data_IF_836026417386
#
_entry.id   IF_836026417386
#
_cell.length_a   1.000
_cell.length_b   1.000
_cell.length_c   1.000
_cell.angle_alpha   90.00
_cell.angle_beta   90.00
_cell.angle_gamma   90.00
#
_symmetry.space_group_name_H-M   'P 1'
#
loop_
_entity.id
_entity.type
_entity.pdbx_description
1 polymer ?
#
# COMPACT_ATOMS: atom_id res chain seq x y z
N UNK A 1 -35.11 -20.01 50.79
CA UNK A 1 -33.64 -20.01 51.62
C UNK A 1 -32.76 -20.43 50.54
N UNK A 2 -31.29 -19.50 50.30
CA UNK A 2 -30.51 -19.48 49.27
C UNK A 2 -30.89 -19.28 48.33
N UNK A 3 -31.13 -17.96 47.40
CA UNK A 3 -29.84 -16.20 47.76
C UNK A 3 -28.65 -17.47 47.78
N UNK A 4 -27.95 -16.67 46.42
CA UNK A 4 -26.86 -15.96 46.30
C UNK A 4 -26.21 -15.73 44.86
N UNK A 5 -25.61 -14.94 44.10
CA UNK A 5 -25.08 -13.48 44.46
C UNK A 5 -24.41 -13.34 42.95
N UNK A 6 -24.29 -11.86 42.30
CA UNK A 6 -23.30 -11.71 41.70
C UNK A 6 -22.04 -11.65 41.25
N UNK A 7 -21.62 -11.45 39.83
CA UNK A 7 -20.75 -11.84 39.42
C UNK A 7 -20.06 -11.17 38.10
N UNK A 8 -20.67 -9.46 38.34
CA UNK A 8 -20.03 -8.76 37.07
C UNK A 8 -18.77 -8.92 37.33
N UNK A 9 -18.38 -8.48 36.38
CA UNK A 9 -16.62 -8.21 36.05
C UNK A 9 -16.21 -7.29 34.51
N UNK A 10 -16.40 -5.83 34.46
CA UNK A 10 -15.90 -4.84 33.66
C UNK A 10 -14.59 -4.39 34.25
N UNK A 11 -13.31 -3.48 33.04
CA UNK A 11 -12.95 -3.18 33.06
C UNK A 11 -11.32 -3.65 33.52
N UNK A 12 -10.10 -3.55 32.54
CA UNK A 12 -8.83 -2.40 32.70
C UNK A 12 -7.90 -3.49 31.52
N UNK A 13 -7.37 -2.86 30.56
CA UNK A 13 -6.56 -1.99 30.07
C UNK A 13 -5.39 -2.06 29.71
N UNK A 14 -4.81 -2.51 28.54
CA UNK A 14 -3.55 -2.29 28.54
C UNK A 14 -3.40 -2.06 26.99
N UNK A 15 -2.88 -0.28 26.69
CA UNK A 15 -2.93 0.36 25.51
C UNK A 15 -1.44 -0.85 25.00
N UNK A 16 -1.57 -0.72 23.53
CA UNK A 16 -0.72 -0.77 22.75
C UNK A 16 -0.13 0.26 21.61
N UNK A 17 -0.30 1.77 22.17
CA UNK A 17 -0.02 2.51 21.12
C UNK A 17 1.17 1.93 20.04
N UNK A 18 0.41 1.40 18.81
CA UNK A 18 1.26 1.64 17.49
C UNK A 18 0.14 2.86 16.85
N UNK A 19 0.97 3.97 16.61
CA UNK A 19 0.20 5.07 15.57
C UNK A 19 0.48 3.91 14.53
N UNK A 20 -1.18 4.24 13.76
CA UNK A 20 -1.48 3.97 12.25
C UNK A 20 -2.65 4.95 11.86
N UNK A 21 -2.11 5.68 10.92
CA UNK A 21 -3.33 7.36 11.21
C UNK A 21 -4.67 6.61 10.48
N UNK A 22 -5.82 7.34 11.22
CA UNK A 22 -6.44 7.09 10.65
C UNK A 22 -7.56 8.87 10.53
N UNK A 23 -6.95 9.57 10.19
CA UNK A 23 -7.48 10.87 9.70
C UNK A 23 -7.71 11.19 8.22
N UNK A 24 -8.85 10.69 8.07
CA UNK A 24 -9.41 10.88 6.72
C UNK A 24 -10.03 11.38 6.75
N UNK A 25 -10.00 12.85 6.74
CA UNK A 25 -11.16 13.76 5.94
C UNK A 25 -10.69 15.53 6.48
N UNK A 26 -9.95 16.26 5.39
CA UNK A 26 -9.47 17.56 5.68
C UNK A 26 -9.55 17.74 4.08
N UNK A 27 -10.35 18.86 4.08
CA UNK A 27 -10.58 19.53 2.57
C UNK A 27 -9.30 20.87 2.72
N UNK A 28 -8.32 20.40 3.11
CA UNK A 28 -6.73 21.17 3.24
C UNK A 28 -6.09 20.87 2.03
N UNK A 29 -6.23 20.64 1.07
CA UNK A 29 -5.65 20.82 -0.22
C UNK A 29 -5.13 21.56 -1.02
N UNK A 30 -4.35 21.61 -1.92
CA UNK A 30 -4.15 22.90 -3.13
C UNK A 30 -4.64 21.99 -4.27
N UNK A 31 -4.86 23.08 -5.77
CA UNK A 31 -5.37 22.71 -6.57
C UNK A 31 -4.64 23.02 -7.70
N UNK A 32 -4.11 21.87 -8.61
CA UNK A 32 -2.49 22.83 -9.45
C UNK A 32 -3.82 23.48 -10.96
N UNK A 33 -2.94 24.15 -11.54
CA UNK A 33 -3.44 24.97 -13.07
C UNK A 33 -3.83 24.02 -13.76
N UNK A 34 -3.93 22.38 -13.75
CA UNK A 34 -4.63 21.48 -14.80
C UNK A 34 -5.91 21.22 -13.65
N UNK A 35 -6.27 21.61 -12.71
CA UNK A 35 -7.27 20.89 -11.89
C UNK A 35 -6.84 19.60 -10.98
N UNK A 36 -5.66 19.67 -10.95
CA UNK A 36 -5.35 18.31 -9.82
C UNK A 36 -5.51 18.27 -8.36
N UNK A 37 -6.33 17.83 -7.59
CA UNK A 37 -6.17 18.19 -6.42
C UNK A 37 -5.21 17.33 -5.85
N UNK A 38 -4.71 17.85 -4.74
CA UNK A 38 -3.25 17.88 -3.75
C UNK A 38 -3.84 17.79 -2.71
N UNK A 39 -3.71 16.52 -2.28
CA UNK A 39 -4.43 16.28 -0.70
C UNK A 39 -3.11 17.32 0.39
N UNK A 40 -3.63 17.48 1.78
CA UNK A 40 -2.97 18.38 2.55
C UNK A 40 -2.00 17.46 3.02
N UNK A 41 -0.59 18.85 3.20
CA UNK A 41 0.60 18.01 3.95
C UNK A 41 1.41 17.63 2.61
N UNK A 42 0.88 17.67 1.18
CA UNK A 42 1.54 17.37 -0.21
C UNK A 42 2.34 18.38 -1.07
N UNK A 43 2.89 18.99 -1.40
CA UNK A 43 3.20 19.85 -2.68
C UNK A 43 3.20 19.04 -4.35
N UNK A 44 2.28 19.31 -5.31
CA UNK A 44 2.04 19.31 -6.22
C UNK A 44 2.51 19.96 -7.84
N UNK A 45 3.15 19.96 -8.36
CA UNK A 45 3.25 20.28 -9.74
C UNK A 45 2.95 20.10 -10.93
N UNK A 46 2.42 20.64 -11.73
CA UNK A 46 2.10 20.13 -13.35
C UNK A 46 3.34 20.19 -14.27
N UNK A 47 4.05 19.30 -14.84
CA UNK A 47 5.19 19.35 -15.43
C UNK A 47 4.96 19.82 -17.10
N UNK A 48 4.77 20.68 -17.66
CA UNK A 48 4.63 21.78 -18.83
C UNK A 48 5.02 20.64 -19.74
N UNK A 49 4.21 20.10 -20.81
CA UNK A 49 4.08 19.36 -21.55
C UNK A 49 4.54 18.31 -21.93
N UNK A 50 3.74 17.15 -20.67
CA UNK A 50 3.92 16.09 -19.99
C UNK A 50 2.49 15.65 -19.38
N UNK A 51 2.43 14.64 -19.29
CA UNK A 51 1.59 13.88 -18.55
C UNK A 51 1.86 13.57 -16.84
N UNK A 52 3.21 14.47 -16.51
CA UNK A 52 3.76 13.90 -15.14
C UNK A 52 3.28 14.98 -14.27
N UNK A 53 2.65 14.68 -12.84
CA UNK A 53 2.89 15.51 -11.89
C UNK A 53 3.83 14.74 -10.78
N UNK A 54 4.53 15.97 -10.49
CA UNK A 54 5.46 16.03 -9.86
C UNK A 54 5.39 15.65 -7.85
N UNK A 55 5.25 15.11 -7.35
CA UNK A 55 4.91 15.38 -5.89
C UNK A 55 6.07 15.27 -4.93
N UNK A 56 5.87 16.26 -3.66
CA UNK A 56 6.26 15.83 -2.76
C UNK A 56 6.09 16.06 -1.50
N UNK A 57 5.93 15.10 -0.39
CA UNK A 57 5.49 15.01 0.82
C UNK A 57 6.32 16.25 1.74
N UNK A 58 5.65 17.41 2.35
CA UNK A 58 5.69 18.65 2.92
C UNK A 58 6.62 18.41 4.12
N UNK A 59 6.20 17.33 4.80
CA UNK A 59 7.05 16.80 6.38
C UNK A 59 7.50 15.57 5.75
N UNK A 60 8.93 15.41 5.88
CA UNK A 60 9.41 14.77 5.16
C UNK A 60 10.15 13.72 6.39
N UNK A 61 10.53 12.30 5.97
CA UNK A 61 10.39 11.25 6.90
C UNK A 61 11.79 10.82 7.43
N UNK A 62 12.19 10.22 8.55
CA UNK A 62 13.22 9.07 8.60
C UNK A 62 12.53 7.82 8.47
N UNK A 63 12.66 6.87 7.24
CA UNK A 63 12.44 5.83 6.41
C UNK A 63 10.90 6.33 5.82
N UNK A 64 10.99 7.54 4.35
CA UNK A 64 10.08 8.37 4.22
C UNK A 64 9.37 7.09 3.39
N UNK A 65 7.78 7.38 2.94
CA UNK A 65 7.26 6.10 2.19
C UNK A 65 8.02 6.45 0.55
N UNK A 66 7.77 5.40 0.15
CA UNK A 66 7.93 5.08 -1.64
C UNK A 66 7.42 6.15 -2.33
N UNK A 67 7.98 5.90 -3.18
CA UNK A 67 7.10 6.97 -4.80
C UNK A 67 6.13 6.46 -4.55
N UNK A 68 5.90 5.12 -4.64
CA UNK A 68 4.34 4.93 -5.01
C UNK A 68 3.41 4.79 -3.89
N UNK A 69 3.79 4.95 -2.43
CA UNK A 69 2.60 5.44 -1.60
C UNK A 69 2.77 6.68 -1.63
N UNK A 70 3.92 8.01 -2.16
CA UNK A 70 3.58 9.30 -2.39
C UNK A 70 2.61 9.59 -3.22
N UNK A 71 2.75 9.14 -4.41
CA UNK A 71 1.67 9.26 -5.49
C UNK A 71 -0.05 8.77 -5.15
N UNK A 72 -0.10 7.66 -4.45
CA UNK A 72 -1.26 7.42 -4.17
C UNK A 72 -2.08 8.34 -2.59
N UNK A 73 -1.47 8.84 -2.20
CA UNK A 73 -1.92 9.20 -1.26
C UNK A 73 -1.80 10.45 -1.56
N UNK A 74 -0.84 11.96 -2.01
CA UNK A 74 -1.00 12.76 -2.53
C UNK A 74 -2.58 13.19 -3.29
N UNK A 75 -2.52 12.22 -4.23
CA UNK A 75 -3.38 12.51 -5.68
C UNK A 75 -4.89 11.92 -5.48
N UNK A 76 -4.71 11.00 -3.98
CA UNK A 76 -6.17 10.24 -3.80
C UNK A 76 -7.30 10.69 -3.55
N UNK A 77 -7.69 12.41 -3.99
CA UNK A 77 -8.41 12.63 -3.91
C UNK A 77 -9.94 13.42 -5.76
N UNK A 78 -8.54 12.56 -6.51
CA UNK A 78 -8.95 12.90 -7.99
C UNK A 78 -9.82 11.68 -8.84
N UNK A 79 -10.46 11.71 -9.63
CA UNK A 79 -11.32 10.88 -10.26
C UNK A 79 -10.44 10.02 -10.82
N UNK A 80 -9.08 10.32 -11.77
CA UNK A 80 -7.75 9.42 -11.94
C UNK A 80 -7.42 8.76 -11.03
N UNK A 81 -7.09 7.41 -11.49
CA UNK A 81 -5.56 7.23 -10.55
C UNK A 81 -4.59 7.59 -10.75
N UNK A 82 -3.68 8.29 -10.08
CA UNK A 82 -2.32 8.65 -10.08
C UNK A 82 -1.42 7.30 -9.37
N UNK A 83 -0.51 6.82 -10.35
CA UNK A 83 0.27 5.89 -9.85
C UNK A 83 1.81 6.51 -10.10
N UNK A 84 3.31 5.57 -9.19
CA UNK A 84 4.16 6.40 -9.58
C UNK A 84 4.93 6.00 -10.80
N UNK A 85 5.72 7.14 -11.61
CA UNK A 85 5.91 6.47 -13.18
C UNK A 85 7.12 6.23 -13.11
N UNK A 86 7.47 4.93 -12.61
CA UNK A 86 8.64 4.01 -12.51
C UNK A 86 8.83 3.17 -14.11
N UNK A 87 10.17 2.82 -14.03
CA UNK A 87 10.95 2.17 -15.14
C UNK A 87 10.99 3.58 -16.28
N UNK A 88 10.80 4.80 -16.58
CA UNK A 88 10.78 5.58 -16.97
C UNK A 88 12.39 6.13 -16.81
N UNK A 89 13.32 6.21 -18.52
CA UNK A 89 14.52 7.16 -18.02
C UNK A 89 14.09 8.48 -17.38
N UNK A 90 15.84 8.13 -16.64
CA UNK A 90 16.17 10.14 -15.47
C UNK A 90 16.06 11.05 -16.61
N UNK A 91 15.01 11.92 -16.63
CA UNK A 91 14.81 12.93 -17.33
C UNK A 91 15.41 14.05 -16.37
N UNK A 92 15.94 14.31 -15.65
CA UNK A 92 16.42 14.94 -14.87
C UNK A 92 17.89 14.83 -14.12
N UNK A 93 19.12 14.98 -14.54
CA UNK A 93 19.96 14.44 -13.54
C UNK A 93 21.11 15.56 -13.03
N UNK A 94 20.81 16.41 -13.02
CA UNK A 94 21.60 18.00 -12.81
C UNK A 94 20.50 18.97 -11.91
N UNK A 95 21.26 19.76 -11.34
CA UNK A 95 20.26 21.00 -10.82
C UNK A 95 19.94 21.98 -11.95
N UNK A 96 20.08 21.80 -13.05
CA UNK A 96 19.87 22.69 -14.20
C UNK A 96 18.39 22.34 -15.19
N UNK A 97 18.78 21.07 -15.38
CA UNK A 97 17.18 19.72 -15.51
C UNK A 97 16.24 20.05 -14.78
N UNK A 98 16.53 19.70 -13.48
CA UNK A 98 15.52 19.93 -12.26
C UNK A 98 14.95 21.42 -11.82
N UNK A 99 15.73 22.34 -12.30
CA UNK A 99 15.17 23.15 -11.78
C UNK A 99 13.41 23.47 -11.63
N UNK A 100 12.83 23.83 -12.94
CA UNK A 100 11.52 24.26 -13.35
C UNK A 100 11.37 23.24 -12.22
N UNK A 101 11.19 21.70 -12.13
CA UNK A 101 10.45 20.97 -10.98
C UNK A 101 10.49 21.58 -9.50
N UNK A 102 11.88 21.86 -9.39
CA UNK A 102 12.37 22.16 -7.90
C UNK A 102 11.50 24.00 -7.45
N UNK A 103 11.37 24.53 -9.02
CA UNK A 103 10.54 26.12 -8.94
C UNK A 103 8.77 25.29 -8.29
N UNK A 104 8.67 24.90 -9.42
CA UNK A 104 7.23 24.11 -9.33
C UNK A 104 6.89 23.93 -7.85
N UNK A 105 7.63 23.18 -7.12
CA UNK A 105 7.42 22.09 -5.74
C UNK A 105 7.86 23.91 -4.17
N UNK A 106 7.69 24.76 -5.23
CA UNK A 106 8.28 25.92 -4.25
C UNK A 106 9.65 25.88 -3.38
N UNK A 107 10.83 25.13 -3.88
CA UNK A 107 12.24 25.54 -3.97
C UNK A 107 13.28 25.77 -4.66
N UNK A 108 14.71 26.09 -4.13
CA UNK A 108 15.71 25.99 -5.28
C UNK A 108 16.44 24.89 -4.99
N UNK A 109 17.09 24.32 -5.99
CA UNK A 109 18.29 23.16 -5.82
C UNK A 109 19.82 23.86 -5.36
N UNK A 110 20.29 23.29 -4.19
CA UNK A 110 21.60 23.18 -3.84
C UNK A 110 22.39 22.18 -4.14
N UNK A 111 23.86 22.03 -4.21
CA UNK A 111 24.55 21.06 -3.90
C UNK A 111 24.23 20.76 -2.41
N UNK A 112 24.17 19.37 -2.69
CA UNK A 112 24.90 18.61 -1.11
C UNK A 112 26.28 18.06 -0.30
N UNK A 113 26.55 17.18 0.70
CA UNK A 113 27.42 17.15 1.26
C UNK A 113 27.67 15.51 0.73
N UNK A 114 27.04 14.54 1.66
CA UNK A 114 27.53 13.22 2.27
C UNK A 114 27.77 12.76 0.64
N UNK A 115 26.52 12.54 -0.50
CA UNK A 115 26.55 12.02 -1.22
C UNK A 115 26.62 12.55 -3.20
N UNK A 116 27.10 13.91 -2.68
CA UNK A 116 26.40 14.88 -4.01
C UNK A 116 27.60 14.36 -5.07
N UNK A 117 26.89 14.13 -6.63
CA UNK A 117 25.42 14.54 -6.88
C UNK A 117 24.24 13.72 -6.49
N UNK A 118 24.97 12.29 -6.02
CA UNK A 118 24.19 11.35 -6.24
C UNK A 118 23.20 10.71 -4.94
N UNK A 119 21.85 10.23 -5.36
CA UNK A 119 21.28 10.15 -4.46
C UNK A 119 21.47 8.21 -3.64
N UNK A 120 21.39 8.59 -2.64
CA UNK A 120 22.01 7.08 -1.65
C UNK A 120 20.67 6.10 -2.19
N UNK A 121 19.73 6.37 -2.58
CA UNK A 121 18.55 5.58 -2.83
C UNK A 121 17.89 5.29 -4.07
N UNK A 122 18.02 4.05 -4.96
CA UNK A 122 18.55 3.75 -6.21
C UNK A 122 17.38 4.58 -6.77
N UNK A 123 16.66 5.09 -8.38
CA UNK A 123 16.47 5.01 -8.96
C UNK A 123 15.27 6.36 -8.22
N UNK A 124 15.70 7.12 -6.95
CA UNK A 124 14.96 7.93 -6.37
C UNK A 124 15.53 9.58 -6.79
N UNK A 125 14.79 10.72 -6.52
CA UNK A 125 15.25 11.59 -6.55
C UNK A 125 14.90 11.98 -5.02
N UNK A 126 15.74 12.87 -4.22
CA UNK A 126 15.80 13.13 -3.04
C UNK A 126 16.53 14.60 -2.43
N UNK A 127 15.24 15.46 -1.84
CA UNK A 127 15.53 16.64 -1.88
C UNK A 127 15.62 17.28 0.02
N UNK A 128 16.27 17.85 0.38
CA UNK A 128 16.58 17.77 1.94
C UNK A 128 15.04 18.65 2.56
N UNK A 129 14.65 18.18 3.89
CA UNK A 129 13.57 18.23 4.30
C UNK A 129 13.05 19.89 4.52
N UNK A 130 14.32 20.36 5.55
CA UNK A 130 14.32 21.55 5.56
C UNK A 130 14.71 22.31 4.35
N UNK A 131 14.09 23.35 4.52
CA UNK A 131 14.46 24.49 3.59
C UNK A 131 15.34 25.85 3.89
N UNK A 132 16.23 25.47 3.83
CA UNK A 132 17.11 26.94 4.09
C UNK A 132 16.74 28.46 3.89
N UNK A 133 17.58 29.53 4.86
CA UNK A 133 17.44 30.94 4.46
C UNK A 133 16.74 31.55 3.06
N UNK A 134 17.17 31.14 2.23
CA UNK A 134 17.26 31.11 1.04
C UNK A 134 15.93 30.95 0.14
N UNK A 135 15.48 30.11 0.33
CA UNK A 135 14.20 28.81 0.14
C UNK A 135 14.93 27.43 -0.49
N UNK A 136 16.34 27.89 -0.62
CA UNK A 136 17.05 26.01 -0.86
C UNK A 136 16.86 25.13 0.05
N UNK A 137 16.86 23.82 -0.97
CA UNK A 137 16.97 22.81 -0.49
C UNK A 137 18.35 21.74 -0.94
N UNK A 138 18.84 20.98 -0.31
CA UNK A 138 19.88 19.97 -1.17
C UNK A 138 18.89 18.92 -1.66
N UNK A 139 19.83 18.82 -3.19
CA UNK A 139 19.09 18.14 -4.05
C UNK A 139 20.14 17.00 -4.34
N UNK A 140 19.57 15.88 -4.68
CA UNK A 140 20.21 14.72 -5.13
C UNK A 140 19.34 13.78 -6.42
N UNK A 141 20.51 13.55 -7.30
CA UNK A 141 19.83 12.72 -8.16
C UNK A 141 20.18 11.29 -8.15
N UNK A 142 18.83 10.74 -8.99
CA UNK A 142 19.10 9.06 -9.38
C UNK A 142 20.61 9.05 -10.32
N UNK A 143 21.43 7.82 -9.53
CA UNK A 143 22.53 7.57 -10.48
C UNK A 143 21.77 6.37 -11.14
N UNK A 144 20.52 5.84 -11.43
CA UNK A 144 20.41 4.79 -12.68
C UNK A 144 19.84 5.04 -13.79
N UNK A 145 19.49 4.57 -14.42
CA UNK A 145 19.13 4.71 -15.79
C UNK A 145 17.48 4.87 -16.10
N UNK A 146 16.82 5.01 -14.99
CA UNK A 146 15.79 4.46 -14.63
C UNK A 146 14.54 4.59 -13.00
N UNK A 147 13.99 5.50 -13.03
CA UNK A 147 12.88 5.80 -12.06
C UNK A 147 12.27 4.49 -11.40
N UNK A 148 12.94 4.51 -9.65
CA UNK A 148 12.36 3.51 -8.65
C UNK A 148 10.78 3.93 -8.03
N UNK A 149 9.56 3.01 -8.41
CA UNK A 149 8.51 3.54 -7.60
C UNK A 149 8.32 2.63 -6.08
N UNK A 150 9.14 1.11 -6.33
CA UNK A 150 9.23 0.81 -4.95
C UNK A 150 10.91 0.61 -3.96
N UNK A 151 11.76 1.69 -4.08
CA UNK A 151 12.71 1.58 -3.82
C UNK A 151 12.50 2.96 -2.07
N UNK A 152 13.10 2.10 -0.91
CA UNK A 152 12.76 2.81 -0.03
C UNK A 152 13.66 3.76 -0.24
N UNK A 153 13.19 5.35 0.08
CA UNK A 153 14.59 6.34 0.46
C UNK A 153 15.12 5.76 1.77
N UNK A 154 15.12 5.59 2.71
CA UNK A 154 15.97 4.86 3.94
C UNK A 154 15.85 5.71 4.93
N UNK A 155 16.79 5.02 5.85
CA UNK A 155 17.35 6.48 6.90
C UNK A 155 18.54 7.16 6.58
N UNK A 156 18.41 7.94 5.54
CA UNK A 156 19.47 8.54 4.73
C UNK A 156 19.28 10.10 5.58
N UNK A 157 20.54 9.70 6.05
CA UNK A 157 21.18 10.94 7.06
C UNK A 157 22.60 11.77 6.63
N UNK A 158 22.43 12.74 6.38
CA UNK A 158 23.80 13.39 5.78
C UNK A 158 23.87 14.39 7.55
N UNK A 159 24.73 14.36 8.32
CA UNK A 159 25.15 15.15 9.38
C UNK A 159 23.93 15.60 9.78
N UNK A 160 22.92 15.00 10.27
CA UNK A 160 21.46 15.52 10.41
C UNK A 160 20.64 15.66 9.42
N UNK A 161 20.42 15.72 8.19
CA UNK A 161 20.00 16.14 7.21
C UNK A 161 19.19 15.08 6.84
N UNK A 162 18.08 15.46 6.60
CA UNK A 162 16.70 14.12 6.36
C UNK A 162 16.09 14.45 4.93
N UNK A 163 15.57 13.80 4.63
CA UNK A 163 15.56 13.52 2.96
C UNK A 163 13.99 13.32 2.48
N UNK A 164 13.32 14.22 1.55
CA UNK A 164 12.25 13.44 1.21
C UNK A 164 12.48 12.94 0.03
N UNK A 165 11.69 12.06 -0.67
CA UNK A 165 11.32 11.90 -2.08
C UNK A 165 10.66 12.77 -2.87
N UNK A 166 10.78 13.51 -4.42
CA UNK A 166 10.48 13.88 -5.28
C UNK A 166 10.37 12.71 -6.38
N UNK A 167 8.31 12.79 -6.21
CA UNK A 167 8.34 11.48 -6.84
C UNK A 167 7.20 11.85 -8.58
N UNK A 168 7.83 11.34 -9.58
CA UNK A 168 6.61 11.77 -10.73
C UNK A 168 5.52 11.16 -10.84
N UNK A 169 4.47 11.38 -11.08
CA UNK A 169 3.27 10.66 -10.77
C UNK A 169 2.49 10.73 -12.03
N UNK A 170 2.16 9.43 -12.93
CA UNK A 170 0.84 9.39 -14.18
C UNK A 170 -0.26 8.59 -13.83
N UNK A 171 -1.37 9.26 -14.65
CA UNK A 171 -2.60 8.77 -14.75
C UNK A 171 -2.57 6.78 -15.02
N UNK A 172 -3.10 6.06 -14.69
CA UNK A 172 -3.32 4.77 -14.82
C UNK A 172 -4.35 4.29 -14.84
N UNK A 173 -4.70 3.43 -15.80
CA UNK A 173 -6.08 2.25 -15.43
C UNK A 173 -6.06 1.74 -14.08
N UNK A 174 -6.91 1.94 -13.88
CA UNK A 174 -7.29 1.36 -12.47
C UNK A 174 -6.60 -0.33 -12.40
N UNK A 175 -6.84 -1.07 -13.26
CA UNK A 175 -6.54 -2.54 -13.68
C UNK A 175 -5.05 -2.46 -13.32
N UNK A 176 -4.46 -1.60 -14.47
CA UNK A 176 -2.99 -2.09 -14.51
C UNK A 176 -2.14 -0.37 -13.94
N UNK A 177 -2.62 -0.42 -12.65
CA UNK A 177 -1.91 0.69 -11.63
C UNK A 177 -1.10 -0.16 -11.19
N UNK A 178 -1.57 -1.61 -10.65
CA UNK A 178 -0.67 -2.12 -9.67
C UNK A 178 0.31 -3.05 -10.70
N UNK A 179 1.59 -3.02 -11.26
CA UNK A 179 2.68 -4.01 -11.32
C UNK A 179 3.19 -4.20 -10.27
N UNK A 180 3.88 -5.44 -10.41
CA UNK A 180 4.40 -6.01 -9.53
C UNK A 180 5.72 -7.17 -10.49
N UNK A 181 6.79 -6.75 -10.35
CA UNK A 181 7.84 -7.66 -11.03
C UNK A 181 7.54 -9.10 -10.43
N UNK A 182 7.40 -9.90 -11.61
CA UNK A 182 7.63 -11.29 -11.82
C UNK A 182 8.69 -12.01 -12.92
N UNK A 183 9.31 -12.76 -12.29
CA UNK A 183 9.76 -13.12 -10.68
C UNK A 183 10.48 -12.26 -9.77
N UNK A 184 10.44 -11.75 -8.84
CA UNK A 184 10.65 -12.91 -7.65
C UNK A 184 9.45 -12.89 -6.99
N UNK A 185 7.95 -11.94 -6.94
CA UNK A 185 7.08 -12.21 -6.81
C UNK A 185 6.13 -13.00 -6.29
N UNK A 186 6.04 -13.72 -7.81
CA UNK A 186 4.91 -14.83 -8.47
C UNK A 186 3.58 -14.79 -7.60
N UNK A 187 3.29 -13.54 -8.75
CA UNK A 187 1.86 -13.05 -8.10
C UNK A 187 0.80 -13.47 -8.95
N UNK A 188 -0.08 -13.29 -8.16
CA UNK A 188 -1.76 -13.54 -9.09
C UNK A 188 -2.48 -12.49 -9.39
N UNK A 189 -3.53 -12.83 -10.58
CA UNK A 189 -3.80 -11.95 -11.61
C UNK A 189 -4.40 -10.52 -10.35
N UNK A 190 -3.60 -9.17 -10.83
CA UNK A 190 -4.86 -7.86 -10.62
C UNK A 190 -6.07 -7.92 -11.24
N UNK A 191 -6.85 -8.69 -11.21
CA UNK A 191 -8.39 -8.90 -12.04
C UNK A 191 -9.91 -8.32 -11.16
N UNK A 192 -10.69 -7.84 -11.58
CA UNK A 192 -12.02 -7.98 -11.00
C UNK A 192 -12.69 -8.77 -11.70
N UNK A 193 -13.42 -9.68 -10.43
CA UNK A 193 -13.58 -11.20 -10.49
C UNK A 193 -14.69 -11.51 -9.63
N UNK A 194 -16.13 -11.42 -9.96
CA UNK A 194 -17.80 -11.50 -9.26
C UNK A 194 -17.60 -12.46 -8.63
N UNK A 195 -17.39 -13.98 -9.57
CA UNK A 195 -18.25 -14.98 -9.05
C UNK A 195 -16.68 -16.15 -8.72
N UNK A 196 -15.59 -15.60 -8.86
CA UNK A 196 -14.45 -16.64 -7.85
C UNK A 196 -14.60 -16.69 -6.47
N UNK A 197 -14.02 -18.09 -5.99
CA UNK A 197 -14.17 -18.15 -4.18
C UNK A 197 -12.69 -18.59 -3.98
N UNK A 198 -11.04 -17.71 -4.97
CA UNK A 198 -10.32 -17.84 -4.37
C UNK A 198 -10.25 -16.56 -3.08
N UNK A 199 -9.49 -16.27 -2.58
CA UNK A 199 -8.68 -15.35 -1.66
C UNK A 199 -8.71 -13.89 -2.63
N UNK A 200 -7.93 -14.08 -3.83
CA UNK A 200 -7.63 -12.59 -4.27
C UNK A 200 -8.68 -12.54 -4.97
N UNK A 201 -9.76 -13.29 -5.42
CA UNK A 201 -10.70 -13.21 -6.12
C UNK A 201 -12.20 -12.92 -5.23
N UNK A 202 -11.76 -13.06 -3.91
CA UNK A 202 -12.97 -12.35 -3.13
C UNK A 202 -12.53 -11.26 -2.74
N UNK A 203 -11.46 -10.75 -2.57
CA UNK A 203 -10.79 -9.66 -1.99
C UNK A 203 -11.27 -8.64 -2.85
N UNK A 204 -11.25 -8.81 -4.57
CA UNK A 204 -11.16 -7.90 -5.48
C UNK A 204 -12.54 -7.74 -5.68
N UNK A 205 -13.73 -8.76 -5.45
CA UNK A 205 -14.56 -8.95 -5.28
C UNK A 205 -14.94 -7.57 -4.15
N UNK A 206 -14.98 -7.65 -3.02
CA UNK A 206 -15.18 -6.38 -2.05
C UNK A 206 -14.81 -4.97 -2.03
N UNK A 207 -13.55 -4.96 -2.77
CA UNK A 207 -12.82 -3.81 -3.58
C UNK A 207 -13.57 -3.13 -4.42
N UNK A 208 -13.89 -3.98 -5.31
CA UNK A 208 -15.01 -3.78 -6.39
C UNK A 208 -16.58 -2.83 -5.84
N UNK A 209 -16.74 -3.65 -5.29
CA UNK A 209 -18.23 -3.55 -4.66
C UNK A 209 -18.12 -2.47 -3.70
N UNK A 210 -17.24 -2.04 -2.99
CA UNK A 210 -17.07 -1.44 -2.06
C UNK A 210 -17.47 0.74 -2.70
N UNK A 211 -16.41 0.30 -3.99
CA UNK A 211 -16.94 1.18 -4.84
C UNK A 211 -17.71 1.67 -5.55
N UNK A 212 -18.82 0.79 -6.10
CA UNK A 212 -19.99 0.35 -6.57
C UNK A 212 -20.96 1.14 -5.66
N UNK A 213 -20.67 0.62 -4.99
CA UNK A 213 -21.87 0.89 -3.91
C UNK A 213 -21.56 2.29 -2.83
N UNK A 214 -20.84 3.07 -3.38
CA UNK A 214 -20.12 4.09 -2.19
C UNK A 214 -19.97 4.42 -1.15
N UNK A 215 -19.03 3.37 -0.96
CA UNK A 215 -18.30 3.13 0.73
C UNK A 215 -17.60 4.33 0.81
N UNK A 216 -17.45 4.63 2.25
CA UNK A 216 -16.34 5.66 2.32
C UNK A 216 -14.94 5.53 2.50
N UNK A 217 -14.59 4.06 1.91
CA UNK A 217 -13.19 3.82 2.25
C UNK A 217 -12.82 4.04 0.54
N UNK A 218 -14.11 3.56 -0.18
CA UNK A 218 -13.23 3.93 -1.77
C UNK A 218 -13.13 5.49 -2.09
N UNK A 219 -11.73 5.73 -2.41
CA UNK A 219 -11.65 6.69 -3.22
C UNK A 219 -12.37 7.05 -4.42
N UNK A 220 -12.31 8.75 -5.08
CA UNK A 220 -13.18 8.99 -6.36
C UNK A 220 -11.84 8.62 -7.28
N UNK A 221 -11.26 8.08 -7.17
CA UNK A 221 -10.70 7.13 -8.51
C UNK A 221 -11.08 5.47 -8.35
N UNK A 222 -11.32 4.90 -7.28
CA UNK A 222 -11.69 3.41 -6.91
C UNK A 222 -10.41 2.55 -6.01
N UNK A 223 -10.44 1.63 -6.06
CA UNK A 223 -9.48 1.10 -5.14
C UNK A 223 -9.28 0.04 -6.72
N UNK A 224 -7.46 0.07 -6.46
CA UNK A 224 -7.40 -0.98 -7.95
C UNK A 224 -7.62 -2.56 -7.14
N UNK A 225 -7.18 -3.56 -7.98
CA UNK A 225 -7.29 -5.10 -7.99
C UNK A 225 -5.72 -4.76 -6.87
N UNK A 226 -6.10 -5.54 -5.93
CA UNK A 226 -5.18 -6.26 -4.97
C UNK A 226 -4.53 -7.81 -6.32
N UNK A 227 -3.32 -7.51 -5.23
CA UNK A 227 -2.47 -8.91 -5.81
C UNK A 227 -1.55 -9.87 -5.00
N UNK A 228 -2.27 -11.05 -5.44
CA UNK A 228 -1.64 -12.08 -4.01
C UNK A 228 -0.18 -12.30 -4.59
N UNK A 229 0.85 -13.08 -3.79
CA UNK A 229 2.34 -12.77 -3.85
C UNK A 229 2.47 -14.38 -3.19
N UNK A 230 2.39 -15.17 -4.20
CA UNK A 230 2.50 -16.45 -4.39
C UNK A 230 3.73 -17.24 -3.69
N UNK A 231 4.28 -16.46 -3.76
CA UNK A 231 5.88 -17.06 -3.06
C UNK A 231 5.98 -16.95 -1.46
N UNK A 232 4.97 -16.54 -0.75
CA UNK A 232 4.84 -16.39 0.67
C UNK A 232 3.82 -17.32 1.50
N UNK A 233 3.32 -18.16 0.48
CA UNK A 233 2.02 -19.01 1.08
C UNK A 233 2.42 -20.26 1.73
N UNK A 234 3.73 -21.08 1.73
CA UNK A 234 4.20 -22.07 1.93
C UNK A 234 5.25 -21.44 3.49
N UNK A 235 5.30 -20.18 3.30
CA UNK A 235 6.07 -19.41 4.97
C UNK A 235 4.26 -18.86 5.81
N UNK A 236 3.48 -18.20 4.62
CA UNK A 236 1.72 -18.29 5.39
C UNK A 236 1.27 -19.40 6.00
N UNK A 237 1.42 -20.94 5.51
CA UNK A 237 0.80 -21.95 6.01
C UNK A 237 1.59 -22.89 7.14
N UNK A 238 3.10 -21.90 7.08
CA UNK A 238 3.08 -22.56 8.39
C UNK A 238 2.82 -21.60 9.92
N UNK A 239 2.52 -20.27 9.92
CA UNK A 239 1.91 -19.55 10.28
C UNK A 239 0.63 -19.76 10.75
N UNK A 240 -0.26 -20.42 9.96
CA UNK A 240 -1.70 -20.93 9.80
C UNK A 240 -1.80 -21.93 11.21
N UNK A 241 -0.60 -22.95 10.64
CA UNK A 241 -0.47 -24.20 11.45
C UNK A 241 0.21 -23.85 12.50
N UNK A 242 0.63 -22.45 13.17
CA UNK A 242 1.38 -22.47 14.23
C UNK A 242 -0.06 -22.13 15.35
N UNK A 243 -0.57 -21.03 14.27
CA UNK A 243 -1.19 -19.66 15.24
C UNK A 243 -2.66 -20.77 15.76
N UNK A 244 -2.70 -22.11 14.74
CA UNK A 244 -4.06 -22.92 14.82
C UNK A 244 -3.80 -23.77 16.43
N UNK A 245 -2.16 -23.79 16.88
CA UNK A 245 -2.39 -24.24 18.30
C UNK A 245 -1.58 -23.22 19.31
N UNK A 246 -1.31 -22.64 18.61
CA UNK A 246 -0.28 -21.71 19.86
C UNK A 246 -1.24 -20.20 20.19
N UNK A 247 -2.51 -20.14 19.71
CA UNK A 247 -2.96 -18.88 19.51
C UNK A 247 -2.86 -17.57 18.51
N UNK A 248 -3.87 -16.70 18.23
CA UNK A 248 -3.98 -16.29 17.29
C UNK A 248 -3.12 -14.82 17.14
N UNK A 249 -1.93 -14.74 15.97
CA UNK A 249 -1.11 -13.89 15.91
C UNK A 249 0.01 -13.91 16.85
N UNK A 250 0.30 -15.35 16.66
CA UNK A 250 1.67 -16.20 17.62
C UNK A 250 2.76 -16.22 16.88
N UNK A 251 2.09 -15.85 15.50
CA UNK A 251 3.05 -15.98 14.47
C UNK A 251 3.70 -15.02 13.99
N UNK A 252 3.21 -13.65 14.49
CA UNK A 252 3.20 -12.56 13.84
C UNK A 252 4.78 -12.11 13.71
N UNK A 253 4.81 -11.26 12.37
CA UNK A 253 6.25 -11.19 11.85
C UNK A 253 7.30 -12.26 11.00
N UNK A 254 7.03 -13.33 11.50
CA UNK A 254 7.22 -14.64 10.30
C UNK A 254 7.94 -14.31 9.30
N UNK A 255 6.36 -14.43 8.24
CA UNK A 255 7.18 -14.14 6.98
C UNK A 255 6.58 -12.34 6.37
N UNK A 256 7.09 -11.56 7.33
CA UNK A 256 7.27 -10.04 7.03
C UNK A 256 6.01 -9.57 6.96
N UNK A 257 5.00 -9.90 7.27
CA UNK A 257 3.82 -9.08 6.93
C UNK A 257 4.11 -8.39 7.90
N UNK A 258 2.79 -6.75 7.57
CA UNK A 258 2.72 -5.39 8.59
C UNK A 258 1.30 -5.90 9.22
N UNK A 259 0.39 -6.70 8.60
CA UNK A 259 -1.10 -6.65 8.53
C UNK A 259 -1.33 -7.91 8.46
N UNK A 260 -2.11 -8.56 9.87
CA UNK A 260 -2.58 -9.92 9.60
C UNK A 260 -3.74 -10.44 10.27
N UNK A 261 -4.48 -10.81 9.68
CA UNK A 261 -5.99 -11.35 10.53
C UNK A 261 -5.95 -12.77 10.07
N UNK A 262 -6.76 -13.58 11.07
CA UNK A 262 -6.65 -14.95 11.24
C UNK A 262 -8.33 -15.49 11.55
N UNK A 263 -8.59 -16.51 10.82
CA UNK A 263 -10.29 -16.95 10.78
C UNK A 263 -10.66 -18.14 10.10
N UNK A 264 -11.43 -19.14 11.08
CA UNK A 264 -11.77 -20.32 10.72
C UNK A 264 -12.71 -20.27 9.23
N UNK A 265 -12.70 -21.15 8.77
CA UNK A 265 -13.89 -21.48 7.95
C UNK A 265 -13.73 -22.41 6.29
N UNK A 266 -14.43 -22.96 5.74
CA UNK A 266 -13.80 -23.82 4.70
C UNK A 266 -13.10 -23.26 3.43
N UNK A 267 -13.56 -22.26 3.28
CA UNK A 267 -12.53 -21.63 2.13
C UNK A 267 -12.08 -20.09 2.85
N UNK A 268 -10.83 -19.49 2.60
CA UNK A 268 -10.39 -18.34 2.87
C UNK A 268 -11.19 -17.10 2.34
N UNK A 269 -12.46 -17.96 1.13
CA UNK A 269 -13.37 -16.39 1.18
C UNK A 269 -14.10 -16.38 1.79
N UNK A 270 -14.76 -16.98 2.90
CA UNK A 270 -15.66 -17.52 4.02
C UNK A 270 -14.88 -16.42 5.00
N UNK A 271 -13.66 -16.49 5.16
CA UNK A 271 -12.93 -15.82 6.29
C UNK A 271 -12.84 -13.94 5.94
N UNK A 272 -12.53 -14.04 4.81
CA UNK A 272 -12.79 -12.79 4.12
C UNK A 272 -14.52 -12.00 3.94
N UNK A 273 -15.33 -12.83 3.63
CA UNK A 273 -17.05 -12.79 4.27
C UNK A 273 -16.93 -12.16 5.70
N UNK A 274 -16.23 -12.98 6.72
CA UNK A 274 -16.57 -12.41 7.82
C UNK A 274 -15.63 -11.32 8.09
N UNK A 275 -14.78 -11.30 7.97
CA UNK A 275 -13.95 -10.02 8.20
C UNK A 275 -14.74 -8.54 7.63
N UNK A 276 -15.34 -8.53 6.13
CA UNK A 276 -16.13 -7.59 5.49
C UNK A 276 -17.59 -7.65 6.40
N UNK A 277 -17.84 -8.58 7.11
CA UNK A 277 -18.85 -7.99 8.00
C UNK A 277 -19.06 -7.50 9.08
N UNK A 278 -17.34 -7.34 9.21
CA UNK A 278 -17.12 -6.61 10.61
C UNK A 278 -17.57 -4.84 11.02
N UNK A 279 -17.77 -4.68 9.46
CA UNK A 279 -18.00 -3.34 9.16
C UNK A 279 -19.05 -3.03 10.13
N UNK A 280 -19.10 -1.97 10.99
CA UNK A 280 -19.75 -0.94 11.79
C UNK A 280 -20.15 0.26 11.93
N UNK A 281 -21.12 0.85 12.09
CA UNK A 281 -21.25 2.60 11.83
C UNK A 281 -20.20 2.93 13.36
N UNK A 282 -19.71 4.19 12.80
CA UNK A 282 -18.95 5.03 13.26
C UNK A 282 -20.08 6.15 14.40
N UNK A 283 -19.19 6.77 15.54
CA UNK A 283 -19.80 8.25 16.75
C UNK A 283 -21.16 8.54 15.35
N UNK A 284 -20.88 9.03 14.22
CA UNK A 284 -21.87 9.32 13.20
C UNK A 284 -22.79 8.24 12.46
N UNK A 285 -22.52 7.27 12.89
CA UNK A 285 -23.84 6.35 11.80
C UNK A 285 -23.29 5.78 10.58
N UNK A 286 -21.62 6.40 10.16
CA UNK A 286 -21.41 5.84 9.03
C UNK A 286 -20.73 4.60 9.02
N UNK A 287 -21.20 3.63 8.21
CA UNK A 287 -20.42 1.92 8.34
C UNK A 287 -19.03 2.53 7.48
N UNK A 288 -18.27 2.01 8.62
CA UNK A 288 -16.80 1.47 8.59
C UNK A 288 -15.90 0.81 8.47
N UNK A 289 -15.05 0.30 7.46
CA UNK A 289 -14.19 -0.92 7.93
C UNK A 289 -13.35 -0.59 8.59
N UNK A 290 -13.49 -0.90 9.87
CA UNK A 290 -12.04 -1.29 10.89
C UNK A 290 -11.39 -2.68 11.26
N UNK A 291 -11.13 -2.77 11.91
CA UNK A 291 -9.88 -4.49 12.00
C UNK A 291 -10.17 -5.12 10.80
N UNK A 292 -10.53 -6.06 10.92
CA UNK A 292 -10.16 -6.94 9.81
C UNK A 292 -10.73 -6.85 8.50
N UNK A 293 -11.39 -5.76 8.35
CA UNK A 293 -12.07 -5.11 7.12
C UNK A 293 -11.11 -4.13 6.49
N UNK A 294 -10.65 -3.64 7.51
CA UNK A 294 -9.57 -2.17 6.83
C UNK A 294 -8.57 -2.67 5.57
N UNK A 295 -7.50 -3.46 5.90
CA UNK A 295 -7.03 -3.92 4.72
C UNK A 295 -7.30 -4.64 3.35
N UNK A 296 -9.14 -4.95 3.74
CA UNK A 296 -9.09 -5.55 2.58
C UNK A 296 -9.31 -4.03 1.55
N UNK A 297 -10.29 -3.03 2.40
CA UNK A 297 -10.18 -2.41 1.40
C UNK A 297 -9.57 -0.92 1.34
N UNK A 298 -8.31 -0.99 1.80
CA UNK A 298 -7.09 -0.45 1.63
C UNK A 298 -7.24 0.23 0.46
N UNK A 299 -6.69 1.73 0.72
CA UNK A 299 -6.56 2.41 -0.51
C UNK A 299 -4.81 2.18 -1.27
N UNK A 300 -4.94 2.53 -2.36
CA UNK A 300 -3.62 2.03 -3.11
C UNK A 300 -3.54 0.54 -3.52
N UNK A 301 -2.08 0.54 -4.29
CA UNK A 301 -2.08 -0.88 -4.89
C UNK A 301 -1.41 -1.49 -3.65
N UNK A 302 -2.24 -2.51 -3.38
CA UNK A 302 -2.03 -3.41 -2.32
C UNK A 302 -1.60 -4.92 -2.89
N UNK A 303 -0.71 -5.88 -2.05
CA UNK A 303 -0.59 -6.99 -1.66
C UNK A 303 -0.64 -7.40 -0.57
N UNK A 304 -1.30 -8.88 -0.72
CA UNK A 304 -1.68 -9.87 0.28
C UNK A 304 -1.05 -11.36 -0.29
N UNK A 305 -1.14 -12.37 1.09
CA UNK A 305 -0.72 -13.77 0.88
C UNK A 305 -1.18 -14.62 1.95
N UNK A 306 -1.58 -15.75 1.90
CA UNK A 306 -2.39 -16.28 2.86
C UNK A 306 -1.77 -18.10 2.84
N UNK A 307 -2.17 -18.11 4.20
CA UNK A 307 -2.14 -19.59 4.43
C UNK A 307 -3.11 -20.48 5.15
N UNK A 308 -3.12 -21.57 5.08
CA UNK A 308 -4.12 -22.67 5.72
C UNK A 308 -3.46 -23.61 6.27
N UNK A 309 -4.01 -23.99 7.91
CA UNK A 309 -3.83 -24.86 8.18
C UNK A 309 -4.45 -26.26 7.96
N UNK A 310 -3.01 -27.85 8.12
CA UNK A 310 -3.52 -29.06 7.38
C UNK A 310 -4.90 -29.79 7.76
N UNK A 311 -5.18 -29.02 8.80
CA UNK A 311 -6.19 -30.01 9.17
C UNK A 311 -7.85 -29.54 9.92
N UNK A 312 -7.75 -28.16 10.52
CA UNK A 312 -9.02 -27.43 11.06
C UNK A 312 -9.32 -26.31 10.18
N UNK A 313 -9.31 -25.86 9.17
CA UNK A 313 -9.95 -25.19 8.51
C UNK A 313 -9.42 -23.38 8.97
N UNK A 314 -8.53 -23.88 9.66
CA UNK A 314 -7.89 -22.38 9.99
C UNK A 314 -6.78 -21.50 9.08
N UNK A 315 -7.57 -20.28 8.75
CA UNK A 315 -6.40 -18.91 7.43
C UNK A 315 -5.76 -18.15 8.89
N UNK A 316 -4.38 -18.16 8.08
CA UNK A 316 -4.02 -16.38 8.11
C UNK A 316 -3.73 -15.94 7.02
N UNK A 317 -4.38 -14.50 7.07
CA UNK A 317 -4.24 -13.68 5.83
C UNK A 317 -3.39 -12.42 6.07
N UNK A 318 -2.25 -12.05 5.12
CA UNK A 318 -1.23 -11.27 5.38
C UNK A 318 -1.39 -10.63 4.92
N UNK A 319 -0.83 -8.86 5.00
CA UNK A 319 -1.45 -8.23 4.33
C UNK A 319 -0.23 -6.66 4.03
N UNK A 320 -0.18 -6.14 3.10
CA UNK A 320 0.69 -4.78 3.19
C UNK A 320 1.96 -5.08 2.73
N UNK A 321 1.92 -6.67 2.55
CA UNK A 321 3.76 -7.26 2.15
C UNK A 321 3.87 -7.91 1.26
N UNK A 322 4.99 -8.40 0.31
CA UNK A 322 5.47 -9.33 -0.38
C UNK A 322 6.85 -9.72 -0.20
N UNK A 323 7.02 -9.93 1.07
CA UNK A 323 8.89 -9.92 1.11
C UNK A 323 9.27 -11.22 1.22
N UNK A 324 9.61 -11.20 -0.08
CA UNK A 324 9.92 -12.92 -0.80
C UNK A 324 11.47 -13.29 -0.35
N UNK A 325 12.29 -12.47 0.24
CA UNK A 325 13.36 -12.68 0.94
C UNK A 325 13.21 -13.40 2.16
N UNK A 326 12.47 -12.72 3.01
CA UNK A 326 11.84 -12.94 4.53
C UNK A 326 11.17 -14.44 4.32
N UNK A 327 10.17 -14.54 3.70
CA UNK A 327 9.64 -15.59 3.52
C UNK A 327 10.66 -17.17 3.20
N UNK A 328 10.62 -16.72 2.01
CA UNK A 328 12.26 -17.75 1.35
C UNK A 328 13.16 -18.13 2.72
N UNK A 329 13.92 -16.93 3.39
CA UNK A 329 14.66 -17.37 4.16
C UNK A 329 14.26 -17.63 5.51
N UNK A 330 13.17 -17.54 6.38
CA UNK A 330 12.34 -18.07 6.79
C UNK A 330 11.54 -20.02 6.65
N UNK A 331 11.58 -19.97 5.68
CA UNK A 331 11.28 -21.73 4.60
C UNK A 331 12.90 -22.41 4.91
N UNK A 332 13.63 -21.74 4.15
CA UNK A 332 15.07 -22.49 4.53
C UNK A 332 15.82 -23.07 5.37
N UNK A 333 15.26 -21.79 6.80
CA UNK A 333 15.59 -22.00 7.99
C UNK A 333 15.06 -23.14 8.72
N UNK A 334 13.74 -23.21 8.12
CA UNK A 334 12.30 -24.21 8.93
C UNK A 334 11.80 -25.00 7.73
N UNK A 335 13.02 -26.10 7.23
CA UNK A 335 12.31 -26.52 5.92
C UNK A 335 11.25 -28.04 6.17
N UNK A 336 10.58 -28.21 7.40
CA UNK A 336 10.06 -29.04 8.32
C UNK A 336 8.64 -28.04 8.31
N UNK A 337 8.70 -27.35 8.62
CA UNK A 337 7.65 -26.45 9.03
C UNK A 337 6.59 -25.71 7.32
N UNK A 338 7.35 -25.15 6.43
CA UNK A 338 7.35 -24.51 5.89
C UNK A 338 6.36 -26.12 4.68
N UNK A 339 5.42 -25.44 4.03
CA UNK A 339 4.31 -26.78 3.24
C UNK A 339 3.30 -25.83 2.29
N UNK A 340 3.57 -26.16 0.93
CA UNK A 340 2.61 -26.07 -0.05
C UNK A 340 0.83 -26.97 0.07
N UNK A 341 -0.21 -25.95 0.81
CA UNK A 341 -1.18 -26.94 1.27
C UNK A 341 -2.04 -27.19 -0.53
N UNK A 342 -2.72 -28.22 -0.94
CA UNK A 342 -3.36 -28.48 -1.96
C UNK A 342 -4.33 -27.40 -2.39
N UNK A 343 -4.66 -26.52 -1.97
CA UNK A 343 -5.86 -25.77 -2.15
C UNK A 343 -4.78 -24.25 -2.41
N UNK A 344 -3.43 -24.00 -2.17
CA UNK A 344 -2.47 -22.96 -2.82
C UNK A 344 -2.67 -22.76 -4.30
N UNK A 345 -2.44 -21.64 -5.21
CA UNK A 345 -2.22 -21.46 -6.35
C UNK A 345 -0.71 -22.30 -6.83
N UNK A 346 -0.49 -22.13 -7.97
CA UNK A 346 0.49 -22.55 -8.37
C UNK A 346 1.27 -21.59 -8.46
N UNK A 347 2.82 -21.13 -8.09
CA UNK A 347 3.79 -20.67 -7.57
C UNK A 347 4.65 -19.84 -8.92
N UNK A 348 3.24 -19.72 -10.04
CA UNK A 348 4.07 -19.56 -10.97
C UNK A 348 3.34 -17.68 -11.83
N UNK A 349 3.44 -16.80 -12.53
CA UNK A 349 3.48 -15.73 -12.81
C UNK A 349 2.33 -16.08 -13.99
N UNK A 350 0.67 -15.44 -13.65
CA UNK A 350 -0.69 -15.40 -13.95
C UNK A 350 -0.18 -14.11 -15.33
N UNK A 351 -1.01 -14.19 -16.45
CA UNK A 351 -0.90 -13.08 -17.85
C UNK A 351 -2.21 -12.60 -17.11
N UNK A 352 -1.88 -11.23 -17.26
CA UNK A 352 -2.79 -9.80 -16.54
C UNK A 352 -4.05 -9.95 -17.89
N UNK A 353 -3.84 -10.69 -19.19
CA UNK A 353 -4.71 -10.49 -20.25
C UNK A 353 -5.91 -11.25 -20.32
N UNK A 354 -5.97 -12.46 -19.55
CA UNK A 354 -6.93 -13.18 -20.28
C UNK A 354 -8.33 -12.78 -18.84
N UNK A 355 -9.34 -12.93 -18.87
CA UNK A 355 -10.59 -13.16 -18.65
C UNK A 355 -10.96 -11.79 -17.34
N UNK A 356 -9.95 -10.71 -17.69
CA UNK A 356 -10.45 -9.38 -17.37
C UNK A 356 -12.15 -8.63 -17.17
N UNK A 357 -12.69 -8.58 -16.09
CA UNK A 357 -13.46 -7.95 -16.04
C UNK A 357 -13.78 -6.13 -16.52
N UNK A 358 -14.45 -5.58 -16.99
CA UNK A 358 -14.38 -4.22 -16.48
C UNK A 358 -14.38 -3.81 -15.27
N UNK A 359 -13.31 -2.72 -15.21
CA UNK A 359 -13.54 -1.60 -13.94
C UNK A 359 -14.98 -1.42 -13.30
N UNK A 360 -14.91 -1.31 -12.05
CA UNK A 360 -15.50 -0.67 -11.17
C UNK A 360 -16.64 0.77 -12.03
N UNK A 361 -17.93 0.93 -11.94
CA UNK A 361 -18.98 2.22 -12.35
C UNK A 361 -18.53 2.69 -11.23
N UNK A 362 -17.69 3.83 -10.94
CA UNK A 362 -17.22 4.48 -9.73
C UNK A 362 -18.38 6.04 -9.65
N UNK A 363 -19.79 5.82 -8.87
CA UNK A 363 -20.70 6.72 -8.63
C UNK A 363 -20.08 8.12 -8.43
N UNK A 364 -19.02 8.32 -7.70
CA UNK A 364 -18.89 9.68 -7.38
C UNK A 364 -17.85 10.74 -8.01
N UNK A 365 -17.41 10.01 -9.23
CA UNK A 365 -17.10 10.55 -10.41
C UNK A 365 -18.27 10.79 -11.93
N UNK A 366 -19.43 10.22 -11.46
CA UNK A 366 -20.26 10.57 -12.21
C UNK A 366 -20.98 11.99 -12.80
N UNK A 367 -20.89 12.10 -11.27
CA UNK A 367 -21.64 14.17 -11.18
C UNK A 367 -20.84 14.84 -12.05
N UNK A 368 -19.28 14.76 -11.54
CA UNK A 368 -18.55 15.64 -12.29
C UNK A 368 -18.04 15.72 -13.30
N UNK A 369 -18.33 14.89 -14.84
CA UNK A 369 -17.95 15.05 -16.08
C UNK A 369 -19.30 15.54 -16.52
#
# INVERSE_FOLDING_TARGET
>A
MLLAVCGLFVFLGSCSDKSDGTDNNTDGGTVTPTGVKCAAGYTCYDEPDSEVIWVMKNDGNVNGPTCKSVCEAALSQNCDFYACNGGQTVAHSDIASFAPIAEGLGFSCKEGGCWWPDAPAEGLYLVSINTDENGAKTCFFPTETTLSCSSDPGNANCYGERYASVCPCVTKPLDEACEWECPPNHTTQAVWKTDGTSCVERINYWRKRACEEGWVECPPAGLPPMVECTACHECANSEAEYDAENGAHASFGRCGEHVQGEGGGATCADVIDAFVSERAPDEEGIMRCTGHCGPIVAHGCQTFFWGKDRDSGFHTLNWRSCNVAQCQSYCADNPTECFTHETSPQMTCDDPTQNAEPNPEILMCLDEK
#
